data_IF_881129007113
#
_entry.id   IF_881129007113
#
_cell.length_a   1.000
_cell.length_b   1.000
_cell.length_c   1.000
_cell.angle_alpha   90.00
_cell.angle_beta   90.00
_cell.angle_gamma   90.00
#
_symmetry.space_group_name_H-M   'P 1'
#
loop_
_entity.id
_entity.type
_entity.pdbx_description
1 polymer ?
#
# COMPACT_ATOMS: atom_id res chain seq x y z
N UNK A 1 -8.87 20.40 -7.03
CA UNK A 1 -10.10 19.73 -7.82
C UNK A 1 -9.55 19.11 -9.02
N UNK A 2 -8.73 19.66 -10.38
CA UNK A 2 -8.82 18.88 -11.32
C UNK A 2 -7.85 17.73 -11.75
N UNK A 3 -7.11 17.66 -10.59
CA UNK A 3 -6.34 15.83 -10.13
C UNK A 3 -7.69 15.67 -9.29
N UNK A 4 -8.38 15.69 -8.99
CA UNK A 4 -9.21 15.05 -8.06
C UNK A 4 -10.40 14.04 -9.01
N UNK A 5 -11.03 14.54 -9.96
CA UNK A 5 -11.89 14.60 -10.80
C UNK A 5 -10.71 13.46 -12.04
N UNK A 6 -9.78 13.68 -12.68
CA UNK A 6 -8.75 13.17 -13.11
C UNK A 6 -8.80 11.39 -12.73
N UNK A 7 -8.29 11.99 -11.68
CA UNK A 7 -8.21 10.55 -10.74
C UNK A 7 -9.11 9.39 -10.46
N UNK A 8 -10.62 9.99 -10.22
CA UNK A 8 -11.74 9.50 -9.63
C UNK A 8 -12.15 8.35 -11.44
N UNK A 9 -12.28 9.59 -12.11
CA UNK A 9 -12.38 9.40 -13.55
C UNK A 9 -11.66 8.01 -14.07
N UNK A 10 -10.06 7.98 -13.99
CA UNK A 10 -9.68 6.77 -14.53
C UNK A 10 -9.88 5.74 -13.17
N UNK A 11 -9.74 5.56 -12.16
CA UNK A 11 -10.35 4.49 -11.41
C UNK A 11 -11.75 4.18 -12.06
N UNK A 12 -13.04 4.85 -12.56
CA UNK A 12 -14.42 4.44 -12.60
C UNK A 12 -13.98 4.12 -13.82
N UNK A 13 -13.14 4.27 -14.73
CA UNK A 13 -13.05 3.74 -15.87
C UNK A 13 -12.39 2.23 -15.86
N UNK A 14 -11.47 2.25 -15.05
CA UNK A 14 -10.54 0.87 -14.95
C UNK A 14 -11.73 -0.10 -13.91
N UNK A 15 -12.69 0.10 -13.18
CA UNK A 15 -13.93 -0.28 -12.48
C UNK A 15 -14.94 -0.48 -13.66
N UNK A 16 -14.87 0.22 -14.42
CA UNK A 16 -15.76 -0.17 -15.87
C UNK A 16 -15.10 -1.22 -17.04
N UNK A 17 -14.32 -1.38 -16.68
CA UNK A 17 -13.00 -1.92 -17.38
C UNK A 17 -13.18 -4.19 -16.46
N UNK A 18 -12.63 -3.88 -15.39
CA UNK A 18 -12.94 -4.97 -14.62
C UNK A 18 -14.68 -5.70 -14.55
N UNK A 19 -15.63 -5.12 -14.94
CA UNK A 19 -16.89 -5.37 -14.85
C UNK A 19 -17.31 -5.75 -16.26
N UNK A 20 -17.06 -4.96 -17.45
CA UNK A 20 -17.28 -5.17 -18.70
C UNK A 20 -16.54 -5.96 -19.62
N UNK A 21 -15.57 -5.89 -19.26
CA UNK A 21 -13.95 -6.19 -20.15
C UNK A 21 -12.76 -6.87 -18.96
N UNK A 22 -13.24 -7.69 -18.17
CA UNK A 22 -12.39 -8.22 -16.85
C UNK A 22 -11.09 -8.32 -17.54
N UNK A 23 -11.06 -9.30 -18.84
CA UNK A 23 -9.25 -8.96 -19.17
C UNK A 23 -8.38 -8.16 -19.22
N UNK A 24 -9.14 -7.15 -19.97
CA UNK A 24 -8.20 -5.74 -19.95
C UNK A 24 -8.02 -5.49 -18.51
N UNK A 25 -9.28 -4.90 -18.35
CA UNK A 25 -8.98 -4.44 -16.72
C UNK A 25 -8.15 -5.26 -15.83
N UNK A 26 -8.39 -6.54 -15.47
CA UNK A 26 -7.27 -7.34 -14.91
C UNK A 26 -5.81 -7.06 -15.49
N UNK A 27 -5.12 -6.64 -16.97
CA UNK A 27 -3.77 -7.06 -17.36
C UNK A 27 -3.78 -5.41 -16.96
N UNK A 28 -4.49 -4.79 -16.95
CA UNK A 28 -4.30 -3.10 -16.20
C UNK A 28 -4.27 -2.80 -15.08
N UNK A 29 -5.01 -3.77 -14.15
CA UNK A 29 -4.67 -3.19 -13.01
C UNK A 29 -3.46 -4.19 -12.35
N UNK A 30 -3.58 -4.88 -13.01
CA UNK A 30 -2.07 -6.46 -12.01
C UNK A 30 -1.15 -6.15 -13.33
N UNK A 31 -1.06 -5.83 -14.09
CA UNK A 31 0.45 -6.29 -15.01
C UNK A 31 0.37 -4.73 -15.37
N UNK A 32 -0.21 -3.40 -15.33
CA UNK A 32 0.85 -2.56 -14.91
C UNK A 32 0.78 -1.47 -13.75
N UNK A 33 -0.48 -1.39 -13.16
CA UNK A 33 -0.85 -0.03 -12.06
C UNK A 33 -0.43 -0.49 -10.86
N UNK A 34 -0.14 -1.98 -10.39
CA UNK A 34 0.05 -2.44 -8.91
C UNK A 34 1.57 -2.93 -9.39
N UNK A 35 2.19 -3.34 -10.40
CA UNK A 35 3.97 -3.43 -10.44
C UNK A 35 4.39 -2.33 -10.24
N UNK A 36 3.62 -0.58 -10.82
CA UNK A 36 4.42 0.75 -11.02
C UNK A 36 4.20 1.04 -9.69
N UNK A 37 3.86 0.96 -8.85
CA UNK A 37 3.52 1.59 -7.49
C UNK A 37 4.20 1.34 -6.41
N UNK A 38 5.20 0.20 -6.63
CA UNK A 38 6.50 0.19 -5.33
C UNK A 38 7.35 1.00 -6.06
N UNK A 39 7.73 1.07 -6.86
CA UNK A 39 8.72 2.63 -7.37
C UNK A 39 8.42 3.49 -7.39
N UNK A 40 6.95 3.75 -7.52
CA UNK A 40 6.49 5.60 -7.47
C UNK A 40 6.73 5.79 -6.16
N UNK A 41 6.05 5.01 -5.29
CA UNK A 41 6.29 5.13 -3.58
C UNK A 41 7.74 5.29 -3.14
N UNK A 42 8.50 4.50 -3.65
CA UNK A 42 10.17 4.74 -3.35
C UNK A 42 10.80 6.11 -4.00
N UNK A 43 10.48 6.09 -5.15
CA UNK A 43 10.64 7.68 -6.13
C UNK A 43 9.88 9.01 -5.44
N UNK A 44 8.43 8.93 -5.30
CA UNK A 44 8.06 9.64 -5.39
C UNK A 44 6.60 9.92 -4.75
N UNK A 45 6.55 9.27 -3.31
CA UNK A 45 5.07 8.91 -2.67
C UNK A 45 4.55 10.03 -2.49
N UNK A 46 5.14 11.42 -2.30
CA UNK A 46 4.05 12.75 -2.62
C UNK A 46 3.08 12.46 -4.16
N UNK A 47 4.15 12.21 -4.92
CA UNK A 47 3.07 12.00 -6.15
C UNK A 47 1.84 10.79 -6.20
N UNK A 48 2.67 9.69 -5.61
CA UNK A 48 1.16 8.22 -5.70
C UNK A 48 0.55 9.22 -4.63
N UNK A 49 0.31 10.08 -3.50
CA UNK A 49 -0.89 10.41 -2.96
C UNK A 49 -1.35 11.62 -3.55
N UNK A 50 -0.80 11.98 -4.92
CA UNK A 50 -1.98 13.28 -5.32
C UNK A 50 -2.66 12.50 -6.17
N UNK A 51 -2.25 11.00 -7.25
CA UNK A 51 -2.88 9.69 -8.06
C UNK A 51 -3.67 9.18 -7.44
N UNK A 52 -3.31 8.70 -5.99
CA UNK A 52 -3.82 7.21 -5.90
C UNK A 52 -5.88 8.18 -5.52
N UNK A 53 -6.36 7.19 -6.22
CA UNK A 53 -7.48 7.31 -6.71
C UNK A 53 -8.54 7.31 -4.81
N UNK A 54 -7.88 6.25 -4.26
CA UNK A 54 -8.58 5.95 -3.01
C UNK A 54 -7.84 7.40 -1.95
N UNK A 55 -7.10 8.42 -2.24
CA UNK A 55 -6.89 9.19 -1.81
C UNK A 55 -7.83 10.46 -2.00
N UNK A 56 -8.19 10.33 -3.62
CA UNK A 56 -9.03 11.39 -4.12
C UNK A 56 -10.61 11.09 -3.42
N UNK A 57 -10.87 9.99 -3.18
CA UNK A 57 -12.33 9.59 -2.30
C UNK A 57 -12.22 10.05 -0.94
N UNK A 58 -11.06 9.85 -0.30
CA UNK A 58 -11.35 9.80 0.81
C UNK A 58 -11.40 11.56 1.38
N UNK A 59 -10.61 12.30 0.41
CA UNK A 59 -11.11 13.76 0.77
C UNK A 59 -12.20 14.28 -0.01
N UNK A 60 -13.38 13.86 -0.63
CA UNK A 60 -13.98 14.38 -1.30
C UNK A 60 -15.10 14.66 -0.53
N UNK A 61 -15.81 14.09 0.22
CA UNK A 61 -16.67 14.08 1.77
C UNK A 61 -16.10 15.73 2.08
N UNK A 62 -15.38 16.58 2.01
CA UNK A 62 -14.70 17.54 2.40
C UNK A 62 -14.32 18.46 1.19
N UNK A 63 -14.14 18.44 0.18
CA UNK A 63 -14.50 18.85 -0.89
C UNK A 63 -16.30 19.30 -1.27
N UNK A 64 -16.61 18.19 -1.01
CA UNK A 64 -18.00 18.69 -1.25
C UNK A 64 -19.43 19.10 -0.58
N UNK A 65 -18.00 19.89 1.16
CA UNK A 65 -18.98 20.13 2.22
C UNK A 65 -20.01 19.45 3.08
N UNK A 66 -19.33 18.38 2.83
CA UNK A 66 -20.12 17.24 3.94
C UNK A 66 -19.49 16.37 4.73
N UNK A 67 -18.16 17.11 4.84
CA UNK A 67 -17.44 16.30 6.03
C UNK A 67 -18.12 17.20 7.43
N UNK A 68 -18.60 16.74 8.16
CA UNK A 68 -18.91 17.20 9.07
C UNK A 68 -18.48 18.26 9.74
N UNK A 69 -19.03 19.13 10.70
CA UNK A 69 -18.92 20.50 10.99
C UNK A 69 -17.96 19.52 12.43
N UNK A 70 -18.46 18.05 12.85
CA UNK A 70 -17.91 17.41 14.01
C UNK A 70 -16.77 16.50 13.68
N UNK A 71 -16.25 16.41 12.54
CA UNK A 71 -15.39 15.90 11.98
C UNK A 71 -13.87 16.08 13.12
N UNK A 72 -13.07 15.30 13.41
CA UNK A 72 -12.17 15.31 14.15
C UNK A 72 -10.66 14.80 13.70
N UNK A 73 -9.91 15.15 14.63
CA UNK A 73 -8.45 14.46 14.45
C UNK A 73 -8.91 12.97 15.57
N UNK A 74 -8.42 11.61 14.69
CA UNK A 74 -8.64 10.16 14.88
C UNK A 74 -7.92 10.33 16.84
N UNK A 75 -7.83 9.63 17.71
CA UNK A 75 -7.33 9.66 18.95
C UNK A 75 -6.55 8.40 18.52
N UNK A 76 -5.44 8.44 19.94
CA UNK A 76 -4.68 7.73 19.38
C UNK A 76 -5.02 6.68 19.71
N UNK A 77 -6.64 6.04 20.39
CA UNK A 77 -6.05 4.73 20.13
C UNK A 77 -6.75 4.33 19.06
N UNK A 78 -7.81 5.13 18.24
CA UNK A 78 -8.37 4.95 16.85
C UNK A 78 -7.16 5.08 15.89
N UNK A 79 -6.23 5.93 15.88
CA UNK A 79 -5.22 5.83 15.14
C UNK A 79 -4.38 4.41 15.39
N UNK A 80 -4.16 3.74 16.10
CA UNK A 80 -3.72 2.94 16.82
C UNK A 80 -4.37 1.35 15.99
N UNK A 81 -5.69 1.16 16.15
CA UNK A 81 -6.92 0.11 15.73
C UNK A 81 -6.57 0.32 13.92
N UNK A 82 -6.61 1.38 13.35
CA UNK A 82 -6.66 1.70 12.08
C UNK A 82 -5.35 1.10 11.62
N UNK A 83 -4.18 1.16 11.76
CA UNK A 83 -2.81 1.19 11.68
C UNK A 83 -2.88 -0.44 11.97
N UNK A 84 -3.08 -0.95 13.09
CA UNK A 84 -2.82 -2.47 13.00
C UNK A 84 -3.75 -3.41 11.77
N UNK A 85 -5.23 -2.59 11.94
CA UNK A 85 -6.21 -3.71 10.63
C UNK A 85 -5.40 -3.36 9.49
N UNK A 86 -4.82 -2.00 9.28
CA UNK A 86 -3.78 -1.61 7.61
C UNK A 86 -3.16 -2.43 7.51
N UNK A 87 -1.93 -3.03 8.75
CA UNK A 87 -1.23 -4.27 8.60
C UNK A 87 -1.72 -5.42 8.36
N UNK A 88 -2.48 -5.76 9.29
CA UNK A 88 -3.10 -7.06 8.98
C UNK A 88 -3.81 -7.40 7.32
N UNK A 89 -4.31 -6.20 6.99
CA UNK A 89 -4.81 -6.46 5.80
C UNK A 89 -4.21 -6.35 4.50
N UNK A 90 -2.43 -5.74 4.95
CA UNK A 90 -1.52 -5.65 3.67
C UNK A 90 -0.94 -7.20 3.84
N UNK A 91 -1.43 -8.01 5.36
CA UNK A 91 -0.69 -9.23 4.99
C UNK A 91 -1.74 -10.31 4.79
N UNK A 92 -2.88 -10.10 5.22
CA UNK A 92 -3.96 -10.78 4.47
C UNK A 92 -4.39 -10.71 2.77
N UNK A 93 -4.45 -9.62 1.97
CA UNK A 93 -4.63 -9.63 0.74
C UNK A 93 -4.16 -10.06 -0.63
N UNK A 94 -2.47 -9.53 -0.11
CA UNK A 94 -1.44 -9.68 -0.98
C UNK A 94 -1.50 -11.73 -1.27
N UNK A 95 -1.57 -12.06 -0.34
CA UNK A 95 -1.48 -14.00 -0.16
C UNK A 95 -2.88 -14.29 -1.04
N UNK A 96 -3.59 -14.14 -0.55
CA UNK A 96 -5.32 -14.27 -1.59
C UNK A 96 -5.48 -13.90 -3.04
N UNK A 97 -4.55 -12.56 -3.19
CA UNK A 97 -4.38 -12.55 -4.96
C UNK A 97 -4.46 -13.28 -5.88
N UNK A 98 -3.51 -14.49 -5.79
CA UNK A 98 -3.45 -15.59 -6.77
C UNK A 98 -4.64 -16.29 -6.44
N UNK A 99 -5.16 -16.59 -5.86
CA UNK A 99 -6.20 -17.69 -5.21
C UNK A 99 -7.49 -17.52 -6.01
N UNK A 100 -7.92 -16.01 -5.76
CA UNK A 100 -9.26 -15.02 -6.02
C UNK A 100 -9.32 -13.63 -6.67
N UNK A 101 -8.45 -12.97 -6.88
CA UNK A 101 -8.64 -11.73 -6.49
C UNK A 101 -8.43 -11.35 -8.25
N UNK A 102 -7.16 -12.21 -8.70
CA UNK A 102 -6.57 -12.13 -10.00
C UNK A 102 -7.32 -12.82 -10.87
N UNK A 103 -8.42 -13.38 -10.57
CA UNK A 103 -9.07 -14.62 -11.70
C UNK A 103 -10.56 -14.17 -12.13
N UNK A 104 -11.02 -13.01 -11.17
CA UNK A 104 -12.31 -12.43 -11.53
C UNK A 104 -12.03 -10.84 -11.43
N UNK A 105 -12.40 -10.56 -12.38
CA UNK A 105 -12.73 -9.00 -12.60
C UNK A 105 -13.67 -8.71 -11.30
N UNK A 106 -14.83 -9.18 -11.17
CA UNK A 106 -15.63 -8.93 -10.20
C UNK A 106 -15.16 -8.89 -8.71
N UNK A 107 -14.44 -9.52 -8.26
CA UNK A 107 -13.47 -9.50 -7.28
C UNK A 107 -12.94 -8.43 -7.03
N UNK A 108 -11.65 -8.10 -8.05
CA UNK A 108 -11.12 -6.68 -7.75
C UNK A 108 -12.17 -5.46 -7.57
N UNK A 109 -13.03 -6.20 -8.79
CA UNK A 109 -13.89 -4.68 -8.51
C UNK A 109 -14.76 -4.39 -7.14
N UNK A 110 -15.38 -5.39 -6.59
CA UNK A 110 -15.65 -5.47 -5.35
C UNK A 110 -14.37 -5.10 -4.40
N UNK A 111 -13.20 -5.20 -4.38
CA UNK A 111 -12.57 -4.86 -3.33
C UNK A 111 -11.92 -3.62 -3.29
N UNK A 112 -12.22 -2.71 -4.62
CA UNK A 112 -12.04 -1.20 -4.74
C UNK A 112 -13.25 -0.74 -4.49
N UNK A 113 -14.34 -0.91 -4.88
CA UNK A 113 -15.79 -0.11 -3.80
C UNK A 113 -15.66 -0.57 -2.33
N UNK A 114 -15.22 -1.47 -1.99
CA UNK A 114 -15.13 -2.10 -0.32
C UNK A 114 -13.99 -0.80 -0.06
N UNK A 115 -13.01 -0.19 -0.58
CA UNK A 115 -12.42 0.55 0.05
C UNK A 115 -12.28 1.56 -0.01
N UNK A 116 -12.23 2.16 -1.34
CA UNK A 116 -13.07 3.43 -1.60
C UNK A 116 -14.94 3.80 -0.84
N UNK A 117 -15.49 2.88 -0.48
CA UNK A 117 -16.78 2.93 0.55
C UNK A 117 -16.21 3.36 2.19
N UNK A 118 -14.72 2.79 2.03
CA UNK A 118 -14.68 2.65 3.62
C UNK A 118 -14.07 4.23 3.40
N UNK A 119 -13.14 4.29 2.66
CA UNK A 119 -12.09 6.11 2.43
C UNK A 119 -13.08 7.24 2.84
N UNK A 120 -14.40 6.70 1.49
CA UNK A 120 -15.78 7.94 1.87
C UNK A 120 -15.86 8.09 3.29
N UNK A 121 -16.34 6.48 3.75
CA UNK A 121 -17.22 6.86 5.08
C UNK A 121 -15.98 7.62 5.88
N UNK A 122 -14.63 6.71 6.31
CA UNK A 122 -13.61 7.54 7.23
C UNK A 122 -13.39 9.06 6.73
N UNK A 123 -13.38 9.87 5.98
CA UNK A 123 -13.34 11.12 5.22
C UNK A 123 -14.48 11.84 5.85
N UNK A 124 -15.68 11.29 5.91
CA UNK A 124 -16.88 12.12 6.42
C UNK A 124 -16.60 12.67 8.02
N UNK A 125 -16.54 11.57 8.91
CA UNK A 125 -15.97 11.40 10.37
C UNK A 125 -14.71 12.30 10.93
N UNK A 126 -13.81 12.28 10.04
CA UNK A 126 -12.05 12.37 10.16
C UNK A 126 -11.95 13.59 9.38
N UNK A 127 -10.79 14.56 10.12
CA UNK A 127 -10.44 15.46 9.23
C UNK A 127 -9.32 15.01 8.21
N UNK A 128 -9.40 15.30 6.90
CA UNK A 128 -8.01 15.47 6.29
C UNK A 128 -7.56 13.73 5.66
N UNK A 129 -6.87 13.53 5.91
CA UNK A 129 -6.14 11.75 5.04
C UNK A 129 -5.61 10.98 6.77
N UNK A 130 -6.34 11.52 7.90
CA UNK A 130 -6.04 11.02 9.26
C UNK A 130 -6.10 9.39 9.76
N UNK A 131 -7.56 9.23 8.83
CA UNK A 131 -7.95 7.67 9.35
C UNK A 131 -7.76 7.09 8.30
N UNK A 132 -7.91 7.10 6.94
CA UNK A 132 -7.92 6.10 5.78
C UNK A 132 -6.36 6.19 5.06
N UNK A 133 -6.11 7.04 4.90
CA UNK A 133 -4.81 6.91 4.01
C UNK A 133 -3.27 7.31 4.86
N UNK A 134 -3.22 7.61 6.24
CA UNK A 134 -2.56 7.54 7.25
C UNK A 134 -2.73 6.43 8.50
N UNK A 135 -3.66 5.78 8.32
CA UNK A 135 -4.14 4.86 8.97
C UNK A 135 -4.51 3.40 8.53
N UNK A 136 -5.68 3.19 7.76
CA UNK A 136 -6.50 2.04 7.41
C UNK A 136 -6.44 1.33 6.12
N UNK A 137 -5.10 2.50 5.93
CA UNK A 137 -5.02 1.68 4.11
C UNK A 137 -3.31 0.82 3.96
N UNK A 138 -3.69 -0.26 3.92
CA UNK A 138 -2.87 -1.29 3.50
C UNK A 138 -1.30 -0.63 3.07
N UNK A 139 -1.65 -0.15 2.10
CA UNK A 139 -0.09 0.45 0.81
C UNK A 139 0.30 1.74 1.82
N UNK A 140 -0.33 2.37 3.08
CA UNK A 140 0.05 3.54 3.89
C UNK A 140 1.93 2.80 4.40
N UNK A 141 1.33 1.63 5.01
CA UNK A 141 2.93 0.92 5.34
C UNK A 141 4.16 0.82 4.76
N UNK A 142 3.52 0.12 3.21
CA UNK A 142 4.81 0.46 1.92
C UNK A 142 5.38 1.65 1.71
N UNK A 143 3.99 2.86 1.87
CA UNK A 143 4.36 3.70 1.63
C UNK A 143 5.15 4.39 2.16
N UNK A 144 5.32 4.04 3.82
CA UNK A 144 6.24 4.79 5.00
C UNK A 144 7.77 4.72 5.09
N UNK A 145 7.75 2.74 4.53
CA UNK A 145 8.89 2.20 4.23
C UNK A 145 9.37 2.45 2.85
N UNK A 146 8.63 2.31 1.78
CA UNK A 146 9.87 3.43 0.97
C UNK A 146 9.52 4.70 0.77
N UNK A 147 8.84 5.40 0.96
CA UNK A 147 9.47 6.68 1.61
C UNK A 147 10.28 7.59 1.83
N UNK A 148 11.12 6.57 3.06
CA UNK A 148 12.51 6.94 3.79
C UNK A 148 13.56 7.63 2.51
N UNK A 149 13.39 7.56 1.32
CA UNK A 149 14.32 7.80 0.57
C UNK A 149 14.26 8.86 -0.64
N UNK A 150 12.71 9.20 -0.59
CA UNK A 150 12.27 10.45 -1.17
C UNK A 150 13.10 11.48 -0.85
N UNK A 151 13.28 12.55 -2.35
CA UNK A 151 13.79 13.58 -1.86
C UNK A 151 12.77 14.50 -2.08
N UNK A 152 12.74 15.84 -1.04
CA UNK A 152 11.57 17.11 -1.15
C UNK A 152 11.27 17.58 -2.50
N UNK A 153 10.29 16.64 -2.78
CA UNK A 153 9.46 16.69 -3.80
C UNK A 153 8.48 18.00 -3.58
N UNK A 154 8.67 19.78 -3.94
CA UNK A 154 7.74 20.51 -3.79
C UNK A 154 6.80 20.68 -4.52
N UNK A 155 5.65 19.54 -3.96
CA UNK A 155 4.52 19.17 -4.65
C UNK A 155 3.37 20.02 -3.71
N UNK A 156 2.29 20.40 -4.51
CA UNK A 156 1.50 20.88 -3.68
C UNK A 156 0.53 20.28 -2.54
N UNK A 157 0.49 20.31 -1.59
CA UNK A 157 0.17 19.28 -0.17
C UNK A 157 -2.10 19.59 -0.68
N UNK A 158 -2.59 18.28 -1.17
CA UNK A 158 -3.09 18.35 -1.71
C UNK A 158 -4.88 18.23 -1.03
N UNK A 159 -4.53 18.81 0.36
CA UNK A 159 -5.50 19.11 1.05
C UNK A 159 -6.16 20.77 1.16
N UNK A 160 -5.49 20.92 0.27
CA UNK A 160 -5.93 22.89 0.47
C UNK A 160 -5.37 23.59 1.58
N UNK A 161 -5.56 22.92 3.05
CA UNK A 161 -4.97 23.26 4.11
C UNK A 161 -4.52 21.77 4.89
N UNK A 162 -3.10 22.72 5.81
CA UNK A 162 -2.78 21.11 6.77
C UNK A 162 -3.61 21.74 8.01
N UNK A 163 -4.40 20.64 7.92
CA UNK A 163 -5.60 19.86 9.34
C UNK A 163 -4.60 19.56 10.46
N UNK A 164 -3.04 19.23 10.47
CA UNK A 164 -2.50 18.66 11.65
C UNK A 164 -2.96 17.26 11.48
N UNK A 165 -3.53 16.05 11.11
CA UNK A 165 -4.80 15.37 10.68
C UNK A 165 -3.71 13.97 11.47
N UNK A 166 -2.16 14.29 11.58
CA UNK A 166 -1.10 12.67 11.59
C UNK A 166 0.22 13.82 12.14
N UNK A 167 0.48 13.47 13.24
CA UNK A 167 2.21 13.23 13.48
C UNK A 167 3.11 12.97 12.60
N UNK A 168 2.46 11.65 12.24
CA UNK A 168 3.59 11.06 11.06
C UNK A 168 2.99 11.19 9.30
N UNK A 169 2.90 12.66 9.17
CA UNK A 169 2.09 12.95 7.65
C UNK A 169 3.75 12.76 6.29
N UNK A 170 3.36 12.29 5.68
CA UNK A 170 4.49 11.57 4.55
C UNK A 170 4.45 13.01 3.32
N UNK A 171 3.50 13.86 3.52
CA UNK A 171 3.69 15.07 2.57
C UNK A 171 3.88 15.80 3.82
N UNK A 172 4.09 16.10 4.58
CA UNK A 172 5.23 16.94 5.27
C UNK A 172 6.18 16.88 6.01
N UNK A 173 6.75 15.79 5.88
CA UNK A 173 7.62 14.82 6.65
C UNK A 173 8.69 14.14 5.38
N UNK A 174 8.83 14.54 4.00
CA UNK A 174 9.43 13.78 3.19
C UNK A 174 10.76 13.13 3.68
N UNK A 175 10.82 12.28 3.34
CA UNK A 175 12.06 11.12 3.98
C UNK A 175 12.25 11.13 5.03
N UNK A 176 11.00 11.55 6.49
CA UNK A 176 11.53 11.38 7.63
C UNK A 176 9.80 10.82 8.06
N UNK A 177 9.26 10.83 7.48
CA UNK A 177 7.89 10.77 8.39
C UNK A 177 7.73 9.21 9.08
N UNK A 178 8.83 8.22 9.16
CA UNK A 178 8.57 7.25 9.81
C UNK A 178 9.62 7.59 11.15
N UNK A 179 10.54 8.74 10.73
CA UNK A 179 11.02 8.64 12.44
C UNK A 179 9.91 9.12 13.08
N UNK A 180 9.04 9.85 12.77
CA UNK A 180 7.98 10.41 13.49
C UNK A 180 6.67 8.91 13.42
N UNK A 181 6.77 8.10 12.72
CA UNK A 181 5.69 7.20 13.28
C UNK A 181 5.84 6.04 14.38
N UNK A 182 4.48 5.30 14.42
CA UNK A 182 4.65 4.61 15.39
C UNK A 182 6.00 2.95 15.10
N UNK A 183 6.64 2.77 15.84
CA UNK A 183 7.16 1.57 15.99
C UNK A 183 6.94 0.37 15.38
N UNK A 184 5.31 0.31 14.97
CA UNK A 184 4.45 -0.58 14.29
C UNK A 184 5.23 -0.38 13.05
N UNK A 185 5.83 0.68 12.14
CA UNK A 185 5.99 0.28 10.92
C UNK A 185 7.43 0.10 10.44
N UNK A 186 8.24 0.29 11.46
CA UNK A 186 9.54 -0.15 11.82
C UNK A 186 9.41 -1.80 11.48
N UNK A 187 8.74 -2.38 12.67
CA UNK A 187 8.78 -4.09 12.98
C UNK A 187 8.24 -4.26 11.62
N UNK A 188 6.95 -3.88 10.78
CA UNK A 188 6.45 -3.91 9.53
C UNK A 188 7.43 -4.14 8.46
N UNK A 189 8.65 -2.58 8.56
CA UNK A 189 9.65 -2.43 7.63
C UNK A 189 10.73 -4.32 7.49
N UNK A 190 10.90 -4.42 8.68
CA UNK A 190 12.00 -5.22 8.93
C UNK A 190 11.29 -6.96 8.76
N UNK A 191 10.16 -7.13 8.44
CA UNK A 191 9.31 -8.43 7.99
C UNK A 191 8.88 -8.34 6.72
N UNK A 192 9.18 -6.98 6.15
CA UNK A 192 8.24 -6.93 4.62
C UNK A 192 9.33 -7.61 3.75
N UNK A 193 10.41 -7.79 3.64
CA UNK A 193 11.42 -8.37 2.54
C UNK A 193 11.66 -10.10 2.32
N UNK A 194 11.07 -10.34 3.48
CA UNK A 194 10.70 -12.09 3.28
C UNK A 194 9.25 -12.43 3.08
N UNK A 195 8.23 -11.05 3.45
CA UNK A 195 7.00 -11.28 2.94
C UNK A 195 6.97 -11.27 1.42
N UNK A 196 7.34 -10.38 0.56
CA UNK A 196 7.38 -10.08 -0.48
C UNK A 196 8.05 -11.54 -1.12
N UNK A 197 9.45 -11.21 -0.52
CA UNK A 197 10.03 -13.50 -1.32
C UNK A 197 9.21 -14.31 -1.19
N UNK A 198 8.19 -14.71 -0.01
CA UNK A 198 7.23 -15.39 0.32
C UNK A 198 5.77 -15.58 -0.51
N UNK A 199 5.44 -13.95 -0.80
CA UNK A 199 4.54 -14.20 -1.97
C UNK A 199 4.99 -15.16 -3.24
N UNK A 200 6.06 -14.46 -3.51
CA UNK A 200 6.92 -15.36 -4.65
C UNK A 200 6.39 -17.15 -5.33
N UNK A 201 6.86 -17.52 -3.56
CA UNK A 201 7.15 -19.05 -4.35
C UNK A 201 5.36 -19.62 -3.30
N UNK A 202 4.34 -18.60 -3.22
CA UNK A 202 2.99 -19.51 -3.47
C UNK A 202 2.68 -20.17 -4.46
N UNK A 203 2.82 -21.35 -4.11
CA UNK A 203 2.71 -22.43 -5.43
C UNK A 203 0.96 -22.01 -6.23
N UNK A 204 1.34 -21.79 -7.74
CA UNK A 204 0.20 -21.13 -8.14
C UNK A 204 -1.19 -22.12 -8.79
N UNK A 205 -0.75 -23.53 -8.88
CA UNK A 205 -1.95 -24.33 -8.94
C UNK A 205 -2.67 -25.08 -7.82
N UNK A 206 -2.83 -24.07 -6.96
CA UNK A 206 -3.98 -24.40 -5.71
C UNK A 206 -5.22 -24.33 -6.09
N UNK A 207 -5.39 -26.41 -6.18
CA UNK A 207 -6.51 -26.94 -6.61
C UNK A 207 -7.66 -26.67 -5.58
N UNK A 208 -7.11 -27.00 -4.64
CA UNK A 208 -8.19 -27.18 -3.19
C UNK A 208 -7.92 -25.79 -2.16
N UNK A 209 -8.25 -24.83 -1.42
CA UNK A 209 -7.77 -23.42 -0.38
C UNK A 209 -6.80 -23.87 -0.04
N UNK A 210 -5.40 -24.31 0.01
CA UNK A 210 -4.75 -24.87 1.49
C UNK A 210 -4.35 -23.27 2.38
N UNK A 211 -5.06 -23.27 2.69
CA UNK A 211 -4.81 -21.65 4.03
C UNK A 211 -3.50 -22.03 4.40
N UNK A 212 -2.68 -23.08 4.86
CA UNK A 212 -1.25 -22.94 4.94
C UNK A 212 -0.38 -22.94 3.64
N UNK A 213 -1.02 -23.11 2.61
CA UNK A 213 0.19 -23.01 1.44
C UNK A 213 0.14 -21.59 1.07
N UNK A 214 -0.78 -21.01 1.26
CA UNK A 214 -1.57 -19.65 0.79
C UNK A 214 -0.28 -18.56 1.84
N UNK A 215 -0.73 -18.85 2.95
CA UNK A 215 -0.15 -17.83 4.04
C UNK A 215 1.26 -18.06 4.48
N UNK A 216 1.71 -19.68 5.11
CA UNK A 216 2.93 -20.46 5.30
C UNK A 216 4.09 -19.57 4.85
N UNK A 217 4.45 -19.85 3.33
CA UNK A 217 5.70 -18.78 2.29
C UNK A 217 5.48 -17.38 2.71
N UNK A 218 4.03 -16.49 3.12
CA UNK A 218 4.29 -15.04 3.10
C UNK A 218 3.95 -14.82 4.71
N UNK A 219 3.92 -15.17 5.95
CA UNK A 219 3.77 -15.08 7.08
C UNK A 219 4.85 -15.79 7.60
N UNK A 220 5.25 -16.94 6.83
CA UNK A 220 6.79 -17.57 7.58
C UNK A 220 7.74 -16.78 6.87
N UNK A 221 7.36 -15.97 5.69
CA UNK A 221 9.22 -15.22 5.21
C UNK A 221 9.39 -13.86 6.03
N UNK A 222 7.72 -12.97 6.22
CA UNK A 222 7.69 -12.36 7.35
C UNK A 222 8.12 -12.26 8.56
N UNK A 223 7.85 -13.18 9.21
CA UNK A 223 8.62 -13.93 10.52
C UNK A 223 9.88 -14.20 10.62
N UNK A 224 10.37 -14.44 9.30
CA UNK A 224 11.90 -14.76 9.57
C UNK A 224 12.82 -13.62 9.31
N UNK A 225 12.25 -12.55 8.27
CA UNK A 225 13.22 -11.54 8.19
C UNK A 225 12.77 -10.88 9.34
N UNK A 226 11.45 -11.06 10.03
CA UNK A 226 11.60 -9.77 10.82
C UNK A 226 12.43 -10.42 12.18
N UNK A 227 12.80 -11.70 12.50
CA UNK A 227 13.68 -12.29 13.90
C UNK A 227 15.42 -11.62 13.24
N UNK A 228 15.84 -11.69 11.79
CA UNK A 228 16.87 -11.70 11.37
C UNK A 228 17.17 -9.64 11.96
N UNK A 229 16.24 -8.77 11.25
CA UNK A 229 16.44 -7.35 11.37
C UNK A 229 16.15 -7.10 13.03
N UNK A 230 15.10 -7.77 14.00
CA UNK A 230 15.15 -7.41 15.18
C UNK A 230 16.42 -8.20 15.82
N UNK A 231 17.01 -9.28 15.39
CA UNK A 231 18.59 -9.35 16.16
C UNK A 231 19.25 -8.42 15.65
N UNK A 232 19.56 -8.36 14.24
CA UNK A 232 20.65 -7.08 13.75
C UNK A 232 20.18 -5.78 15.43
N UNK A 233 18.89 -5.31 15.04
CA UNK A 233 18.90 -4.13 15.71
C UNK A 233 19.29 -4.26 16.82
N UNK A 234 19.07 -5.32 18.14
CA UNK A 234 19.82 -5.67 19.47
C UNK A 234 21.39 -5.48 19.44
N UNK A 235 21.94 -6.25 18.17
CA UNK A 235 23.57 -5.96 18.26
C UNK A 235 24.36 -4.83 17.89
N UNK A 236 23.30 -4.28 16.62
CA UNK A 236 24.06 -2.67 16.26
C UNK A 236 23.51 -1.41 17.10
N UNK A 237 22.64 -1.76 17.75
CA UNK A 237 22.24 -0.63 18.84
C UNK A 237 21.21 0.48 17.99
N UNK A 238 20.89 1.67 18.69
CA UNK A 238 19.86 2.35 18.25
C UNK A 238 20.16 3.21 16.94
N UNK A 239 21.66 3.44 17.23
CA UNK A 239 21.93 4.50 15.95
C UNK A 239 21.76 3.68 14.48
N UNK A 240 22.19 2.21 14.60
CA UNK A 240 21.46 1.52 12.92
C UNK A 240 20.36 1.47 12.79
N UNK A 241 19.14 2.02 13.64
CA UNK A 241 17.62 1.56 13.21
C UNK A 241 17.67 2.30 11.60
N UNK A 242 17.78 3.75 11.60
CA UNK A 242 17.26 3.93 10.19
C UNK A 242 18.32 3.46 9.10
N UNK A 243 19.63 2.93 9.49
CA UNK A 243 20.10 1.92 8.44
C UNK A 243 19.40 0.75 8.05
N UNK A 244 19.36 0.17 8.98
CA UNK A 244 18.55 -1.44 9.39
C UNK A 244 17.13 -1.29 8.29
N UNK A 245 16.19 -0.16 8.38
CA UNK A 245 14.77 -0.29 7.85
C UNK A 245 15.31 0.09 6.28
N UNK A 246 15.93 1.14 5.72
CA UNK A 246 16.24 1.23 5.05
C UNK A 246 17.11 -0.02 3.67
N UNK A 247 17.72 -0.30 4.62
CA UNK A 247 18.52 -2.42 4.16
C UNK A 247 17.29 -3.28 3.64
N UNK A 248 16.32 -3.38 4.41
CA UNK A 248 15.16 -3.83 4.43
C UNK A 248 14.44 -3.18 3.56
N UNK A 249 13.63 -2.21 3.70
CA UNK A 249 13.04 -1.83 2.25
C UNK A 249 13.56 -1.61 0.85
N UNK A 250 15.01 -1.85 0.72
CA UNK A 250 15.60 -1.87 -0.71
C UNK A 250 15.69 -3.33 -0.93
N UNK A 251 15.90 -4.49 0.80
CA UNK A 251 15.73 -5.87 0.19
C UNK A 251 14.44 -6.27 -0.43
N UNK A 252 13.40 -5.62 0.15
CA UNK A 252 12.02 -6.21 -0.48
C UNK A 252 11.73 -5.20 -1.89
N UNK A 253 12.06 -3.97 -2.32
CA UNK A 253 11.64 -3.31 -3.27
C UNK A 253 12.68 -4.39 -4.25
N UNK A 254 14.17 -4.70 -4.10
CA UNK A 254 14.67 -5.37 -4.91
C UNK A 254 14.46 -6.67 -4.96
N UNK A 255 13.73 -7.20 -3.87
CA UNK A 255 13.27 -9.02 -4.30
C UNK A 255 11.93 -9.01 -4.80
N UNK A 256 10.98 -7.66 -4.83
CA UNK A 256 9.99 -7.48 -6.12
C UNK A 256 10.23 -7.52 -7.36
N UNK A 257 11.16 -6.10 -7.77
CA UNK A 257 11.74 -6.19 -9.46
C UNK A 257 12.35 -7.20 -9.65
N UNK A 258 12.69 -8.00 -8.82
CA UNK A 258 13.94 -9.51 -9.46
C UNK A 258 12.83 -10.46 -9.89
N UNK A 259 12.09 -10.73 -9.00
CA UNK A 259 10.41 -11.65 -9.90
C UNK A 259 9.88 -11.06 -10.35
N UNK A 260 9.12 -10.15 -10.43
CA UNK A 260 7.69 -9.26 -11.08
C UNK A 260 8.40 -8.97 -12.26
N UNK A 261 9.75 -8.30 -12.97
CA UNK A 261 9.74 -8.23 -14.00
C UNK A 261 10.03 -8.94 -15.23
N UNK A 262 10.22 -10.25 -15.11
CA UNK A 262 10.63 -11.52 -15.72
C UNK A 262 9.05 -11.75 -16.29
N UNK A 263 8.22 -11.91 -15.35
CA UNK A 263 6.53 -12.06 -15.24
C UNK A 263 6.01 -11.39 -16.21
N UNK A 264 6.15 -9.97 -15.78
CA UNK A 264 5.85 -8.81 -16.52
C UNK A 264 5.99 -8.91 -18.25
N UNK A 265 7.15 -8.77 -18.31
CA UNK A 265 8.04 -9.62 -19.90
C UNK A 265 7.74 -10.58 -20.46
N UNK A 266 7.00 -11.78 -19.78
CA UNK A 266 5.94 -13.04 -19.92
C UNK A 266 4.62 -12.54 -20.38
N UNK A 267 3.84 -11.40 -19.98
CA UNK A 267 2.57 -10.92 -20.06
C UNK A 267 2.39 -10.33 -21.35
N UNK A 268 3.19 -9.63 -21.78
CA UNK A 268 3.53 -8.39 -22.49
C UNK A 268 4.07 -9.10 -23.96
N UNK A 269 4.79 -10.08 -24.10
CA UNK A 269 5.27 -9.93 -25.33
C UNK A 269 5.21 -11.64 -25.54
N UNK A 270 3.80 -12.32 -25.21
CA UNK A 270 3.76 -13.31 -25.78
C UNK A 270 4.75 -14.88 -26.21
N UNK A 271 5.99 -14.65 -25.75
CA UNK A 271 7.20 -15.46 -26.11
C UNK A 271 8.05 -15.51 -24.71
N UNK A 272 8.12 -16.87 -24.42
CA UNK A 272 9.03 -17.23 -23.46
C UNK A 272 8.90 -16.93 -22.09
N UNK A 273 7.84 -17.41 -21.63
CA UNK A 273 7.82 -18.38 -20.41
C UNK A 273 8.44 -19.47 -19.43
N UNK A 274 9.68 -19.18 -19.46
CA UNK A 274 10.27 -20.63 -18.48
C UNK A 274 9.30 -20.14 -17.20
N UNK A 275 8.98 -21.51 -16.54
CA UNK A 275 8.30 -22.00 -15.67
C UNK A 275 8.95 -21.88 -14.45
#
# INVERSE_FOLDING_TARGET
>A
MLISVLTISMALVESALLLFAPELGLRLFWGLLIPVAPLLLFLAPGLWRQICPLGSVALLPRDLGWTAASARIPTEREGSILRWVGLAALLALPPLRPWFIDKSGLATFLVVLVFSGLAFFLGTRFVGRGAFCNGLCPVHFVEMIYGQFSRPLRLPVRCGSCDSCTTACVDVHEGRALDRGQDIYRHAAWGLPGFVIGWFLIPQDLGTFPLPALYGPTLGGFLASFLVFAGLDRVLGPSSRRGLVRAAALLALGAYYWFQVPRLACLWTNHLCLG
#
